data_IF_469978174099
#
_entry.id   IF_469978174099
#
_cell.length_a   1.000
_cell.length_b   1.000
_cell.length_c   1.000
_cell.angle_alpha   90.00
_cell.angle_beta   90.00
_cell.angle_gamma   90.00
#
_symmetry.space_group_name_H-M   'P 1'
#
loop_
_entity.id
_entity.type
_entity.pdbx_description
1 polymer ?
#
# COMPACT_ATOMS: atom_id res chain seq x y z
N UNK A 1 -6.16 13.00 -20.70
CA UNK A 1 -6.22 11.62 -21.44
C UNK A 1 -4.54 11.59 -21.63
N UNK A 2 -3.46 12.87 -21.35
CA UNK A 2 -2.19 12.51 -21.50
C UNK A 2 -1.58 11.33 -20.90
N UNK A 3 -2.22 10.66 -19.78
CA UNK A 3 -1.84 9.58 -19.08
C UNK A 3 -2.18 8.24 -19.93
N UNK A 4 -2.81 8.05 -21.01
CA UNK A 4 -3.08 6.87 -22.06
C UNK A 4 -2.05 6.97 -22.93
N UNK A 5 -0.66 8.06 -23.14
CA UNK A 5 0.08 8.77 -23.96
C UNK A 5 1.59 8.71 -23.43
N UNK A 6 1.24 8.73 -21.81
CA UNK A 6 2.51 8.26 -21.14
C UNK A 6 3.50 7.61 -21.58
N UNK A 7 4.95 7.45 -21.86
CA UNK A 7 5.52 6.38 -22.43
C UNK A 7 6.58 6.19 -20.28
N UNK A 8 6.62 4.87 -20.66
CA UNK A 8 6.89 4.22 -19.42
C UNK A 8 8.46 3.40 -19.83
N UNK A 9 9.01 3.35 -19.16
CA UNK A 9 11.02 3.02 -19.47
C UNK A 9 11.48 2.23 -17.86
N UNK A 10 12.19 0.81 -18.09
CA UNK A 10 13.09 0.26 -17.63
C UNK A 10 14.11 1.21 -16.63
N UNK A 11 14.03 1.43 -15.08
CA UNK A 11 14.71 2.42 -14.83
C UNK A 11 13.89 3.46 -13.99
N UNK A 12 12.46 3.34 -14.81
CA UNK A 12 11.85 5.09 -14.29
C UNK A 12 11.12 4.81 -12.79
N UNK A 13 10.82 5.68 -12.14
CA UNK A 13 10.90 5.85 -10.87
C UNK A 13 9.71 6.40 -10.66
N UNK A 14 8.78 5.45 -9.66
CA UNK A 14 7.42 5.60 -9.31
C UNK A 14 7.04 6.87 -8.78
N UNK A 15 6.32 7.72 -9.06
CA UNK A 15 6.52 9.21 -7.89
C UNK A 15 6.16 8.19 -6.72
N UNK A 16 6.45 8.87 -5.37
CA UNK A 16 6.83 8.28 -4.20
C UNK A 16 5.33 9.07 -3.45
N UNK A 17 4.58 8.14 -2.83
CA UNK A 17 3.78 8.11 -1.59
C UNK A 17 4.40 8.23 -0.67
N UNK A 18 3.88 9.59 0.06
CA UNK A 18 4.47 9.88 2.13
C UNK A 18 3.00 9.26 2.63
N UNK A 19 2.99 8.68 3.48
CA UNK A 19 2.02 8.58 5.19
C UNK A 19 2.68 8.76 6.28
N UNK A 20 1.61 9.63 6.87
CA UNK A 20 2.15 9.62 8.58
C UNK A 20 0.90 9.16 8.72
N UNK A 21 1.50 7.83 9.61
CA UNK A 21 0.51 7.10 10.24
C UNK A 21 -0.11 8.02 11.75
N UNK A 22 -1.36 7.66 11.96
CA UNK A 22 -1.41 7.74 13.66
C UNK A 22 -2.49 6.59 13.89
N UNK A 23 -2.80 6.48 15.22
CA UNK A 23 -3.93 5.66 15.44
C UNK A 23 -5.34 5.99 14.82
N UNK A 24 -5.65 7.27 15.17
CA UNK A 24 -6.89 7.40 14.50
C UNK A 24 -7.17 6.85 13.09
N UNK A 25 -6.26 7.34 12.15
CA UNK A 25 -6.27 6.80 10.71
C UNK A 25 -6.29 5.24 10.84
N UNK A 26 -5.23 4.34 11.70
CA UNK A 26 -5.47 2.94 11.39
C UNK A 26 -6.95 2.91 11.96
N UNK A 27 -7.75 3.40 12.98
CA UNK A 27 -8.76 2.88 13.46
C UNK A 27 -9.47 3.22 12.51
N UNK A 28 -9.56 4.48 11.49
CA UNK A 28 -10.59 4.35 10.33
C UNK A 28 -10.95 3.27 9.77
N UNK A 29 -9.00 3.33 9.48
CA UNK A 29 -9.05 2.03 7.96
C UNK A 29 -9.69 0.71 8.51
N UNK A 30 -9.47 0.38 10.06
CA UNK A 30 -10.02 -1.14 10.21
C UNK A 30 -11.52 -0.85 10.31
N UNK A 31 -11.82 0.06 10.76
CA UNK A 31 -13.52 0.49 11.05
C UNK A 31 -14.27 0.28 9.59
N UNK A 32 -13.52 0.85 8.59
CA UNK A 32 -14.20 0.87 7.04
C UNK A 32 -13.88 -0.52 6.75
N UNK A 33 -13.41 -1.24 7.48
CA UNK A 33 -12.44 -2.70 6.42
C UNK A 33 -13.70 -3.78 7.12
N UNK A 34 -14.47 -3.42 7.80
CA UNK A 34 -15.35 -4.05 8.78
C UNK A 34 -14.82 -4.77 9.82
N UNK A 35 -13.93 -4.54 10.22
CA UNK A 35 -13.47 -4.57 11.43
C UNK A 35 -14.25 -4.14 12.94
N UNK A 36 -14.53 -4.65 13.64
CA UNK A 36 -15.65 -4.42 14.98
C UNK A 36 -14.77 -5.33 16.08
N UNK A 37 -14.62 -4.24 17.21
CA UNK A 37 -14.33 -4.19 18.51
C UNK A 37 -12.91 -4.06 18.32
N UNK A 38 -12.33 -3.98 19.51
CA UNK A 38 -10.85 -4.41 20.11
C UNK A 38 -10.26 -5.53 19.00
N UNK A 39 -8.54 -4.88 18.58
CA UNK A 39 -7.87 -5.55 17.98
C UNK A 39 -6.70 -5.52 17.92
N UNK A 40 -5.34 -5.81 17.80
CA UNK A 40 -3.72 -5.56 17.82
C UNK A 40 -3.95 -4.50 16.89
N UNK A 41 -4.28 -3.38 16.11
CA UNK A 41 -4.58 -2.67 15.19
C UNK A 41 -5.26 -1.14 15.93
N UNK A 42 -6.09 -1.54 16.66
CA UNK A 42 -6.45 -0.31 17.48
C UNK A 42 -7.00 -0.44 19.00
N UNK A 43 -6.18 -1.29 19.74
CA UNK A 43 -6.27 -1.36 21.14
C UNK A 43 -4.60 -2.37 21.77
N UNK A 44 -4.35 -1.47 22.58
CA UNK A 44 -3.02 -1.57 23.22
C UNK A 44 -3.24 -3.02 23.93
N UNK A 45 -4.09 -3.52 24.61
CA UNK A 45 -4.41 -4.51 25.16
C UNK A 45 -4.88 -5.40 24.66
N UNK A 46 -5.05 -5.32 23.30
CA UNK A 46 -5.39 -6.72 22.47
C UNK A 46 -4.14 -7.01 21.87
N UNK A 47 -3.33 -5.80 21.46
CA UNK A 47 -1.97 -5.94 20.58
C UNK A 47 -0.99 -6.55 21.97
N UNK A 48 -1.07 -6.28 23.42
CA UNK A 48 -0.39 -7.04 23.77
C UNK A 48 -0.55 -8.37 23.78
N UNK A 49 -2.00 -9.05 24.26
CA UNK A 49 -2.15 -10.33 24.22
C UNK A 49 -1.85 -11.39 22.96
N UNK A 50 -1.97 -10.23 21.36
CA UNK A 50 -1.89 -11.12 20.42
C UNK A 50 -0.37 -11.48 19.94
N UNK A 51 0.25 -9.77 20.25
CA UNK A 51 1.16 -9.89 19.65
C UNK A 51 2.70 -10.19 20.91
N UNK A 52 2.43 -9.72 22.23
CA UNK A 52 3.44 -9.85 23.09
C UNK A 52 3.99 -8.86 23.34
N UNK A 53 3.89 -8.17 22.39
CA UNK A 53 4.68 -6.78 22.64
C UNK A 53 3.13 -5.52 23.19
N UNK A 54 4.43 -4.57 23.74
CA UNK A 54 3.48 -3.37 23.72
C UNK A 54 2.88 -2.95 22.95
N UNK A 55 1.85 -1.99 22.21
CA UNK A 55 2.01 -0.74 21.19
C UNK A 55 0.97 -1.21 19.96
N UNK A 56 0.07 -0.72 19.26
CA UNK A 56 -0.54 -1.18 18.48
C UNK A 56 0.22 -1.33 17.10
N UNK A 57 -0.52 -2.05 16.16
CA UNK A 57 0.42 -2.48 14.78
C UNK A 57 -0.55 -1.72 13.38
N UNK A 58 -0.52 -1.40 12.47
CA UNK A 58 -0.88 -1.10 11.38
C UNK A 58 -1.17 -2.48 10.61
N UNK A 59 -2.21 -2.61 10.27
CA UNK A 59 -2.96 -4.07 9.06
C UNK A 59 -1.59 -4.02 7.55
N UNK A 60 -1.38 -5.43 7.49
CA UNK A 60 -0.72 -5.64 6.02
C UNK A 60 -1.67 -4.82 5.21
N UNK A 61 -2.95 -5.14 5.79
CA UNK A 61 -4.00 -4.44 4.18
C UNK A 61 -3.90 -3.39 4.01
N UNK A 62 -3.53 -2.47 5.12
CA UNK A 62 -3.39 -0.38 5.10
C UNK A 62 -2.59 -0.32 4.41
N UNK A 63 -1.28 -1.34 4.65
CA UNK A 63 -0.02 -0.88 3.69
C UNK A 63 -0.12 -0.97 2.34
N UNK A 64 -0.68 -2.12 2.24
CA UNK A 64 -1.05 -2.96 0.26
C UNK A 64 -2.08 -1.79 -0.08
N UNK A 65 -3.35 -0.99 0.94
CA UNK A 65 -4.02 -0.46 -0.10
C UNK A 65 -2.84 1.16 -0.29
N UNK A 66 -2.10 1.49 0.34
CA UNK A 66 -1.11 2.61 0.23
C UNK A 66 -0.48 2.39 -0.94
N UNK A 67 0.19 0.77 -1.18
CA UNK A 67 1.06 0.79 -2.46
C UNK A 67 0.10 0.65 -3.68
N UNK A 68 -1.23 0.34 -3.24
CA UNK A 68 -1.84 0.06 -4.69
C UNK A 68 -2.39 1.83 -5.04
N UNK A 69 -2.65 2.59 -3.98
CA UNK A 69 -2.40 3.73 -4.22
C UNK A 69 -1.47 4.66 -5.37
N UNK A 70 -0.50 4.35 -4.59
CA UNK A 70 1.05 4.63 -5.60
C UNK A 70 0.77 4.35 -7.21
N UNK A 71 0.69 3.02 -7.44
CA UNK A 71 0.59 2.44 -8.79
C UNK A 71 -0.63 2.92 -9.53
N UNK A 72 -1.85 3.29 -8.75
CA UNK A 72 -3.35 3.96 -9.48
C UNK A 72 -2.20 5.18 -9.90
N UNK A 73 -2.20 6.18 -9.02
CA UNK A 73 -1.64 7.21 -9.34
C UNK A 73 -0.70 7.67 -10.34
N UNK A 74 0.25 6.56 -10.38
CA UNK A 74 1.41 6.79 -11.42
C UNK A 74 1.26 6.10 -12.62
N UNK A 75 0.10 4.60 -12.88
CA UNK A 75 0.10 4.49 -13.83
C UNK A 75 -1.35 4.28 -14.60
N UNK A 76 -2.15 5.29 -13.76
CA UNK A 76 -3.53 5.97 -14.12
C UNK A 76 -4.44 4.35 -13.81
N UNK A 77 -5.90 4.13 -13.30
CA UNK A 77 -6.67 4.10 -12.67
C UNK A 77 -7.10 2.65 -13.84
N UNK A 78 -7.39 3.52 -15.35
CA UNK A 78 -7.74 2.46 -16.29
C UNK A 78 -6.61 1.50 -16.75
N UNK A 79 -5.00 1.87 -16.36
CA UNK A 79 -3.85 1.02 -16.78
C UNK A 79 -4.08 -0.10 -15.66
N UNK A 80 -3.94 0.20 -14.79
CA UNK A 80 -3.64 -0.60 -13.35
C UNK A 80 -4.62 -1.75 -12.51
N UNK A 81 -6.00 -1.30 -12.87
CA UNK A 81 -6.96 -2.25 -12.67
C UNK A 81 -7.60 -3.20 -13.55
N UNK A 82 -7.24 -2.87 -14.62
CA UNK A 82 -7.02 -4.07 -15.76
C UNK A 82 -6.05 -5.55 -15.45
N UNK A 83 -5.35 -5.27 -15.37
CA UNK A 83 -4.61 -6.89 -14.81
C UNK A 83 -3.47 -6.34 -13.75
N UNK A 84 -3.55 -6.04 -13.08
CA UNK A 84 -2.50 -5.48 -11.89
C UNK A 84 -2.53 -6.71 -10.95
N UNK A 85 -1.21 -7.09 -9.84
CA UNK A 85 -1.27 -8.32 -9.60
C UNK A 85 -0.12 -7.35 -8.86
N UNK A 86 -0.56 -8.00 -7.22
CA UNK A 86 0.54 -7.45 -6.36
C UNK A 86 0.71 -8.59 -5.10
N UNK A 87 2.15 -9.20 -5.25
CA UNK A 87 3.60 -9.48 -4.51
C UNK A 87 3.77 -8.99 -3.26
N UNK A 88 3.34 -9.30 -2.05
CA UNK A 88 3.55 -8.52 -0.97
C UNK A 88 4.62 -9.52 -0.06
N UNK A 89 5.88 -8.56 0.76
CA UNK A 89 6.31 -9.68 1.89
C UNK A 89 6.35 -8.31 3.03
N UNK A 90 5.85 -8.43 4.41
CA UNK A 90 6.05 -7.45 5.23
C UNK A 90 7.10 -7.96 6.04
N UNK A 91 7.99 -7.18 6.20
CA UNK A 91 9.41 -7.16 6.79
C UNK A 91 9.33 -6.86 8.42
N UNK A 92 8.84 -5.66 8.93
CA UNK A 92 8.70 -5.02 10.18
C UNK A 92 7.21 -4.60 10.39
N UNK A 93 6.88 -4.35 11.45
CA UNK A 93 5.52 -3.89 11.74
C UNK A 93 5.82 -2.34 11.29
N UNK A 94 4.55 -1.94 11.34
CA UNK A 94 4.49 -0.14 11.02
C UNK A 94 3.43 -0.18 12.01
N UNK A 95 3.69 1.13 13.18
CA UNK A 95 3.24 1.49 14.24
C UNK A 95 2.84 2.78 14.33
N UNK A 96 1.49 3.25 15.09
CA UNK A 96 1.19 4.67 15.12
C UNK A 96 2.17 5.49 15.23
N UNK A 97 1.79 6.53 14.53
CA UNK A 97 3.69 7.34 14.88
C UNK A 97 4.64 7.50 13.70
N UNK A 98 4.50 6.44 13.05
CA UNK A 98 5.48 6.52 12.08
C UNK A 98 5.06 6.87 10.53
N UNK A 99 6.24 7.33 10.29
CA UNK A 99 5.95 7.77 8.45
C UNK A 99 6.49 6.80 7.30
N UNK A 100 5.50 6.58 6.39
CA UNK A 100 5.79 5.31 5.45
C UNK A 100 6.15 6.27 4.15
N UNK A 101 7.39 5.90 3.30
CA UNK A 101 7.66 6.33 2.34
C UNK A 101 7.34 5.34 1.19
N UNK A 102 6.32 5.14 0.23
CA UNK A 102 6.42 4.43 -0.40
C UNK A 102 7.20 4.60 -2.33
N UNK A 103 7.79 3.79 -2.37
CA UNK A 103 8.63 3.90 -3.92
C UNK A 103 8.61 3.11 -4.51
N UNK A 104 8.89 3.44 -6.03
CA UNK A 104 9.28 1.94 -7.07
C UNK A 104 9.96 2.06 -8.18
N UNK A 105 10.13 1.71 -8.77
CA UNK A 105 11.20 1.60 -9.85
C UNK A 105 10.78 0.62 -10.79
N UNK A 106 10.41 1.06 -12.33
CA UNK A 106 10.17 0.38 -13.33
C UNK A 106 11.28 -0.78 -13.59
N UNK A 107 11.14 -2.54 -13.26
CA UNK A 107 12.46 -3.11 -13.29
C UNK A 107 12.58 -3.73 -14.59
N UNK A 108 10.85 -4.27 -15.29
CA UNK A 108 11.08 -5.02 -16.30
C UNK A 108 9.82 -4.40 -17.17
N UNK A 109 9.59 -4.60 -18.35
CA UNK A 109 8.87 -4.41 -19.41
C UNK A 109 8.99 -5.55 -20.65
N UNK A 110 7.67 -5.97 -20.67
CA UNK A 110 7.96 -7.05 -22.00
C UNK A 110 6.60 -6.43 -22.95
N UNK A 111 6.58 -7.20 -24.01
CA UNK A 111 5.40 -6.44 -24.93
C UNK A 111 4.88 -7.77 -25.73
N UNK A 112 3.46 -8.01 -25.41
CA UNK A 112 2.36 -8.88 -25.70
C UNK A 112 1.63 -7.96 -26.82
N UNK A 113 0.46 -9.53 -26.94
CA UNK A 113 -0.06 -9.31 -27.77
C UNK A 113 -1.32 -7.96 -27.97
N UNK A 114 -1.35 -7.77 -26.72
CA UNK A 114 -2.00 -6.21 -26.42
C UNK A 114 -1.46 -4.75 -26.27
N UNK A 115 -0.48 -5.39 -25.97
CA UNK A 115 0.27 -4.27 -25.71
C UNK A 115 1.47 -4.42 -24.84
N UNK A 116 1.73 -3.71 -24.28
CA UNK A 116 3.00 -3.64 -23.33
C UNK A 116 2.76 -4.04 -21.93
N UNK A 117 3.64 -4.98 -20.89
CA UNK A 117 3.25 -5.09 -19.46
C UNK A 117 4.32 -4.89 -19.18
N UNK A 118 4.39 -4.33 -17.88
CA UNK A 118 5.46 -3.64 -16.72
C UNK A 118 5.26 -4.53 -15.69
#
# INVERSE_FOLDING_TARGET
MGRLERSFQIGGQVAPLVKHLTQEAINLFERSAGQTGPSQFTDEEAARETLGTAGTVASGRMSLTFAIEMLRRYFGPAIFNHTGMVDLRFLRPVRPGDTITFSGTISEMSREANGSKI
#
